data_IF_730270022825
#
_entry.id   IF_730270022825
#
_cell.length_a   1.000
_cell.length_b   1.000
_cell.length_c   1.000
_cell.angle_alpha   90.00
_cell.angle_beta   90.00
_cell.angle_gamma   90.00
#
_symmetry.space_group_name_H-M   'P 1'
#
loop_
_entity.id
_entity.type
_entity.pdbx_description
1 polymer ?
#
# COMPACT_ATOMS: atom_id res chain seq x y z
N UNK A 1 12.13 15.80 33.89
CA UNK A 1 11.43 16.32 33.14
C UNK A 1 11.95 15.27 31.19
N UNK A 2 11.24 14.44 30.67
CA UNK A 2 11.66 13.62 29.31
C UNK A 2 10.57 14.14 28.80
N UNK A 3 10.49 14.82 27.58
CA UNK A 3 9.34 15.36 26.44
C UNK A 3 8.86 14.30 25.88
N UNK A 4 7.39 14.32 25.93
CA UNK A 4 6.85 13.17 25.01
C UNK A 4 6.36 13.96 23.68
N UNK A 5 7.13 14.08 22.62
CA UNK A 5 7.60 13.95 21.42
C UNK A 5 6.06 13.21 20.37
N UNK A 6 4.68 14.34 20.62
CA UNK A 6 3.63 13.72 19.13
C UNK A 6 3.75 11.99 19.08
N UNK A 7 2.44 11.47 19.67
CA UNK A 7 2.12 10.07 19.52
C UNK A 7 1.40 10.22 18.37
N UNK A 8 3.04 9.63 17.15
CA UNK A 8 2.71 9.39 15.66
C UNK A 8 2.26 7.54 16.35
N UNK A 9 0.77 7.80 15.74
CA UNK A 9 0.43 6.17 15.97
C UNK A 9 1.21 5.14 14.21
N UNK A 10 2.16 4.28 15.00
CA UNK A 10 3.23 3.83 14.00
C UNK A 10 2.50 2.55 14.62
N UNK A 11 1.71 2.33 13.39
CA UNK A 11 1.23 1.18 13.41
C UNK A 11 1.69 0.12 12.13
N UNK A 12 2.10 -0.91 12.99
CA UNK A 12 3.24 -1.96 12.21
C UNK A 12 2.14 -3.35 11.66
N UNK A 13 1.79 -3.36 10.26
CA UNK A 13 1.07 -4.59 9.97
C UNK A 13 2.16 -5.63 9.69
N UNK A 14 1.75 -6.77 9.84
CA UNK A 14 2.52 -8.02 9.29
C UNK A 14 1.88 -8.69 8.62
N UNK A 15 1.94 -9.49 7.64
CA UNK A 15 0.65 -10.36 6.73
C UNK A 15 1.09 -11.90 7.38
N UNK A 16 0.85 -12.76 7.66
CA UNK A 16 0.93 -14.06 8.24
C UNK A 16 0.32 -14.84 7.75
N UNK A 17 0.53 -15.92 7.18
CA UNK A 17 -0.78 -17.03 7.24
C UNK A 17 -0.75 -18.13 7.91
N UNK A 18 -1.90 -18.29 8.30
CA UNK A 18 -2.75 -19.11 9.59
C UNK A 18 -1.59 -20.45 9.40
N UNK A 19 -1.33 -21.20 10.03
CA UNK A 19 -0.69 -22.85 10.29
C UNK A 19 -1.75 -23.53 10.40
N UNK A 20 -1.49 -24.51 10.09
CA UNK A 20 -2.37 -25.90 10.01
C UNK A 20 -3.40 -26.18 11.10
N UNK A 21 -2.50 -25.68 12.03
CA UNK A 21 -3.60 -25.68 13.47
C UNK A 21 -3.90 -24.49 13.67
N UNK A 22 -4.39 -23.68 13.32
CA UNK A 22 -4.69 -22.26 13.49
C UNK A 22 -3.74 -21.38 14.24
N UNK A 23 -2.11 -21.87 14.39
CA UNK A 23 -1.49 -20.73 15.00
C UNK A 23 -1.25 -19.89 14.10
N UNK A 24 -0.48 -18.79 14.78
CA UNK A 24 0.40 -17.29 13.95
C UNK A 24 1.31 -17.18 14.35
N UNK A 25 2.62 -17.27 14.12
CA UNK A 25 3.68 -16.84 14.41
C UNK A 25 4.26 -15.76 14.03
N UNK A 26 4.67 -14.45 15.04
CA UNK A 26 5.16 -13.15 14.54
C UNK A 26 6.62 -12.78 14.77
N UNK A 27 7.58 -12.56 14.04
CA UNK A 27 8.86 -12.61 14.48
C UNK A 27 9.21 -11.03 14.23
N UNK A 28 10.53 -10.61 14.65
CA UNK A 28 10.88 -9.27 14.24
C UNK A 28 9.93 -8.18 14.81
N UNK A 29 9.03 -8.35 15.89
CA UNK A 29 8.17 -6.96 16.26
C UNK A 29 9.00 -6.06 16.90
N UNK A 30 8.94 -4.95 16.30
CA UNK A 30 9.82 -3.60 16.92
C UNK A 30 9.59 -2.61 18.30
N UNK A 31 8.95 -3.86 19.01
CA UNK A 31 8.30 -3.67 20.86
C UNK A 31 9.85 -4.15 21.63
N UNK A 32 10.15 -3.68 22.22
CA UNK A 32 10.78 -4.03 23.69
C UNK A 32 10.38 -5.14 24.60
N UNK A 33 10.71 -5.70 25.53
CA UNK A 33 10.76 -7.01 26.48
C UNK A 33 10.17 -6.60 27.35
N UNK A 34 9.21 -7.02 27.98
CA UNK A 34 8.16 -6.25 28.80
C UNK A 34 7.02 -5.59 28.39
N UNK A 35 7.10 -4.78 27.44
CA UNK A 35 6.15 -3.88 26.44
C UNK A 35 4.39 -4.73 25.98
N UNK A 36 3.49 -4.28 26.96
CA UNK A 36 2.39 -4.55 26.72
C UNK A 36 1.74 -3.93 25.43
N UNK A 37 1.52 -5.13 24.14
CA UNK A 37 1.27 -4.99 22.78
C UNK A 37 -0.29 -5.49 22.97
N UNK A 38 -1.33 -4.49 21.98
CA UNK A 38 -2.61 -5.29 21.20
C UNK A 38 -2.10 -5.73 19.81
N UNK A 39 -2.84 -6.81 20.17
CA UNK A 39 -2.95 -7.49 18.37
C UNK A 39 -4.50 -7.74 17.93
N UNK A 40 -4.98 -7.19 16.84
CA UNK A 40 -6.11 -7.15 16.17
C UNK A 40 -5.75 -8.21 14.65
N UNK A 41 -6.73 -9.22 14.76
CA UNK A 41 -6.74 -10.17 13.36
C UNK A 41 -7.40 -9.95 13.06
N UNK A 42 -7.14 -9.26 11.43
CA UNK A 42 -8.59 -9.09 10.76
C UNK A 42 -8.14 -10.24 9.12
N UNK A 43 -9.39 -10.75 8.93
CA UNK A 43 -9.16 -11.57 7.45
C UNK A 43 -8.19 -11.02 6.78
N UNK A 44 -7.48 -11.24 6.28
CA UNK A 44 -7.01 -9.83 4.79
C UNK A 44 -7.84 -10.66 3.54
N UNK A 45 -8.88 -10.40 3.34
CA UNK A 45 -9.26 -10.36 1.79
C UNK A 45 -7.76 -10.13 0.87
N UNK A 46 -8.12 -11.34 0.12
CA UNK A 46 -7.09 -10.82 -0.50
C UNK A 46 -7.11 -10.10 -1.50
N UNK A 47 -6.39 -9.05 -1.92
CA UNK A 47 -7.10 -8.22 -3.28
C UNK A 47 -7.24 -9.01 -4.34
N UNK A 48 -8.10 -9.76 -4.39
CA UNK A 48 -8.67 -10.29 -5.69
C UNK A 48 -8.67 -8.79 -6.41
N UNK A 49 -7.55 -8.78 -7.10
CA UNK A 49 -7.61 -8.47 -8.70
C UNK A 49 -6.05 -7.86 -8.85
N UNK A 50 -4.92 -8.10 -8.36
CA UNK A 50 -4.13 -7.33 -9.60
C UNK A 50 -4.32 -7.68 -11.13
N UNK A 51 -4.97 -8.22 -11.44
CA UNK A 51 -5.60 -8.77 -12.60
C UNK A 51 -6.68 -7.32 -13.27
N UNK A 52 -7.45 -7.25 -12.13
CA UNK A 52 -7.77 -4.91 -12.59
C UNK A 52 -7.15 -4.04 -12.32
N UNK A 53 -5.31 -4.41 -11.55
CA UNK A 53 -5.20 -3.02 -11.25
C UNK A 53 -4.61 -2.75 -12.68
N UNK A 54 -4.30 -3.20 -13.80
CA UNK A 54 -3.48 -2.96 -15.11
C UNK A 54 -4.40 -4.16 -16.33
N UNK A 55 -5.41 -2.69 -16.41
CA UNK A 55 -6.25 -3.36 -17.71
C UNK A 55 -5.41 -3.31 -18.82
N UNK A 56 -4.72 -2.58 -18.73
CA UNK A 56 -3.63 -2.54 -20.21
C UNK A 56 -2.52 -3.36 -20.06
N UNK A 57 -2.04 -4.27 -19.33
CA UNK A 57 -0.69 -4.96 -18.84
C UNK A 57 -0.67 -6.22 -20.10
N UNK A 58 0.26 -5.94 -21.01
CA UNK A 58 0.42 -6.97 -22.28
C UNK A 58 0.07 -6.52 -23.11
N UNK A 59 -0.80 -5.40 -23.47
CA UNK A 59 -1.74 -4.99 -24.52
C UNK A 59 -0.50 -4.06 -25.31
N UNK A 60 -0.03 -4.24 -26.15
CA UNK A 60 0.94 -3.29 -27.05
C UNK A 60 0.13 -1.88 -27.32
N UNK A 61 0.79 -1.02 -26.82
CA UNK A 61 0.03 0.77 -27.38
C UNK A 61 1.10 0.97 -28.16
N UNK A 62 0.05 1.84 -28.88
CA UNK A 62 1.48 2.20 -30.29
C UNK A 62 0.26 3.36 -30.49
N UNK A 63 1.64 4.31 -30.01
CA UNK A 63 1.63 6.12 -30.23
C UNK A 63 1.55 6.20 -31.50
N UNK A 64 0.63 6.69 -32.45
CA UNK A 64 0.61 7.42 -34.44
C UNK A 64 1.17 8.53 -33.98
N UNK A 65 1.23 9.30 -32.98
CA UNK A 65 1.89 11.03 -33.24
C UNK A 65 2.06 11.10 -31.93
N UNK A 66 2.97 10.66 -31.10
CA UNK A 66 3.56 11.33 -29.54
C UNK A 66 3.89 12.47 -29.61
N UNK A 67 4.57 12.85 -30.50
CA UNK A 67 4.83 14.24 -30.40
C UNK A 67 4.22 15.64 -30.99
N UNK A 68 2.99 15.40 -31.77
CA UNK A 68 1.91 15.96 -31.79
C UNK A 68 1.95 17.36 -30.37
N UNK A 69 1.50 18.02 -31.21
CA UNK A 69 0.76 19.07 -29.86
C UNK A 69 -0.87 18.58 -29.82
N UNK A 70 -0.92 18.44 -28.40
CA UNK A 70 -2.35 18.01 -28.05
C UNK A 70 -3.15 19.43 -27.84
N UNK A 71 -4.13 19.90 -28.88
CA UNK A 71 -4.65 21.13 -28.39
C UNK A 71 -4.40 22.03 -28.29
N UNK A 72 -3.39 22.60 -28.78
CA UNK A 72 -2.79 24.05 -28.36
C UNK A 72 -3.82 24.51 -28.59
N UNK A 73 -4.57 24.87 -29.13
CA UNK A 73 -5.57 26.23 -29.61
C UNK A 73 -6.63 26.01 -28.15
N UNK A 74 -6.82 25.12 -27.38
CA UNK A 74 -7.52 24.98 -25.97
C UNK A 74 -7.04 24.90 -24.58
N UNK A 75 -6.08 25.30 -24.58
CA UNK A 75 -4.96 25.62 -23.55
C UNK A 75 -5.08 27.11 -23.85
N UNK A 76 -6.32 28.32 -23.65
CA UNK A 76 -6.19 29.12 -22.70
C UNK A 76 -5.33 29.43 -21.32
N UNK A 77 -3.90 29.76 -20.88
CA UNK A 77 -3.31 30.34 -20.06
C UNK A 77 -3.62 31.86 -19.89
N UNK A 78 -4.45 32.06 -19.30
CA UNK A 78 -4.31 32.85 -18.99
C UNK A 78 -3.72 33.68 -18.36
N UNK A 79 -2.85 34.42 -18.79
CA UNK A 79 -2.13 35.18 -17.72
C UNK A 79 -2.61 36.56 -16.91
#
# INVERSE_FOLDING_TARGET
MQATLGGVDMQHRIEAKVGPDGSIILHGLPFHEGETVEIVVKSSEKKKDEDKVYPLRGTPVIYERPFDPVAENDWSAAS
#
